data_IF_224983230567
#
_entry.id   IF_224983230567
#
_cell.length_a   1.000
_cell.length_b   1.000
_cell.length_c   1.000
_cell.angle_alpha   90.00
_cell.angle_beta   90.00
_cell.angle_gamma   90.00
#
_symmetry.space_group_name_H-M   'P 1'
#
loop_
_entity.id
_entity.type
_entity.pdbx_description
1 polymer ?
#
# COMPACT_ATOMS: atom_id res chain seq x y z
N UNK A 1 -4.88 -22.11 -8.40
CA UNK A 1 -4.36 -21.17 -9.30
C UNK A 1 -6.06 -20.65 -9.80
N UNK A 2 -6.51 -19.46 -9.82
CA UNK A 2 -7.85 -19.29 -10.79
C UNK A 2 -8.22 -19.89 -11.58
N UNK A 3 -9.34 -20.08 -12.28
CA UNK A 3 -10.13 -21.07 -13.50
C UNK A 3 -9.75 -20.10 -14.41
N UNK A 4 -9.95 -20.19 -15.61
CA UNK A 4 -10.21 -18.81 -17.06
C UNK A 4 -11.34 -18.45 -16.79
N UNK A 5 -12.66 -19.11 -16.25
CA UNK A 5 -13.79 -18.70 -16.20
C UNK A 5 -13.83 -17.74 -15.23
N UNK A 6 -13.36 -17.55 -14.00
CA UNK A 6 -13.16 -16.84 -12.53
C UNK A 6 -12.17 -15.47 -13.49
N UNK A 7 -10.90 -15.76 -14.12
CA UNK A 7 -10.60 -14.84 -14.48
C UNK A 7 -11.36 -14.07 -16.01
N UNK A 8 -12.23 -14.60 -16.30
CA UNK A 8 -13.44 -13.68 -17.38
C UNK A 8 -14.13 -13.12 -16.66
N UNK A 9 -14.77 -13.42 -15.24
CA UNK A 9 -15.86 -13.00 -14.61
C UNK A 9 -15.27 -11.23 -13.98
N UNK A 10 -14.42 -11.59 -13.34
CA UNK A 10 -13.06 -10.65 -12.99
C UNK A 10 -13.23 -9.78 -13.70
N UNK A 11 -11.97 -10.48 -15.02
CA UNK A 11 -12.44 -9.27 -15.72
C UNK A 11 -13.23 -7.93 -16.20
N UNK A 12 -14.77 -8.78 -16.40
CA UNK A 12 -16.32 -8.58 -16.89
C UNK A 12 -16.44 -7.44 -16.00
N UNK A 13 -16.78 -7.56 -14.48
CA UNK A 13 -16.81 -7.09 -13.73
C UNK A 13 -15.80 -5.68 -13.18
N UNK A 14 -14.34 -5.56 -13.94
CA UNK A 14 -13.70 -4.66 -13.76
C UNK A 14 -13.84 -3.79 -14.87
N UNK A 15 -14.33 -4.40 -15.96
CA UNK A 15 -14.75 -3.51 -17.15
C UNK A 15 -16.05 -2.34 -16.61
N UNK A 16 -16.76 -3.43 -15.95
CA UNK A 16 -17.81 -2.38 -15.72
C UNK A 16 -17.78 -1.46 -14.38
N UNK A 17 -17.00 -1.67 -13.76
CA UNK A 17 -16.52 -0.94 -12.69
C UNK A 17 -16.10 0.36 -13.33
N UNK A 18 -15.11 0.14 -14.11
CA UNK A 18 -14.44 1.56 -14.89
C UNK A 18 -15.48 2.10 -16.03
N UNK A 19 -16.37 1.42 -16.31
CA UNK A 19 -17.74 1.76 -16.83
C UNK A 19 -18.32 2.17 -16.63
N UNK A 20 -18.26 2.68 -15.10
CA UNK A 20 -19.49 3.40 -13.95
C UNK A 20 -19.82 5.01 -14.58
N UNK A 21 -20.42 5.48 -14.89
CA UNK A 21 -20.75 7.12 -14.54
C UNK A 21 -19.51 7.62 -13.53
N UNK A 22 -19.94 6.96 -11.92
CA UNK A 22 -19.17 7.94 -11.01
C UNK A 22 -17.29 7.54 -11.32
N UNK A 23 -16.92 6.18 -11.96
CA UNK A 23 -15.58 6.19 -11.88
C UNK A 23 -15.29 7.06 -13.25
N UNK A 24 -16.08 7.40 -14.56
CA UNK A 24 -15.78 8.16 -15.26
C UNK A 24 -15.70 10.04 -15.25
N UNK A 25 -16.80 10.17 -14.27
CA UNK A 25 -16.60 11.42 -13.81
C UNK A 25 -15.54 11.55 -12.46
N UNK A 26 -15.49 10.86 -11.87
CA UNK A 26 -14.66 10.77 -11.14
C UNK A 26 -15.81 11.50 -9.49
N UNK A 27 -17.11 11.41 -9.80
CA UNK A 27 -17.99 11.97 -8.61
C UNK A 27 -18.40 11.27 -7.61
N UNK A 28 -17.68 9.77 -7.50
CA UNK A 28 -17.94 9.19 -6.36
C UNK A 28 -18.18 9.34 -4.79
N UNK A 29 -18.35 9.41 -4.00
CA UNK A 29 -17.74 9.76 -2.44
C UNK A 29 -16.53 8.72 -2.55
N UNK A 30 -15.28 9.60 -2.50
CA UNK A 30 -14.30 8.91 -2.22
C UNK A 30 -13.47 8.67 -0.64
N UNK A 31 -13.13 7.53 -0.74
CA UNK A 31 -12.29 7.37 1.04
C UNK A 31 -11.35 8.62 1.67
N UNK A 32 -11.79 8.85 2.76
CA UNK A 32 -10.43 9.98 3.28
C UNK A 32 -8.66 9.48 2.79
N UNK A 33 -8.37 8.49 2.81
CA UNK A 33 -7.38 8.14 2.44
C UNK A 33 -7.37 8.47 0.82
N UNK A 34 -7.61 8.08 -0.01
CA UNK A 34 -7.91 8.98 -1.59
C UNK A 34 -7.75 10.39 -0.99
N UNK A 35 -8.57 10.91 -0.23
CA UNK A 35 -8.38 12.90 -0.63
C UNK A 35 -7.23 13.02 -0.40
N UNK A 36 -6.65 12.52 1.47
CA UNK A 36 -5.43 12.74 1.57
C UNK A 36 -3.99 12.92 0.92
N UNK A 37 -4.05 11.33 0.60
CA UNK A 37 -3.04 10.34 -0.37
C UNK A 37 -2.58 10.69 -1.61
N UNK A 38 -4.18 10.51 -2.36
CA UNK A 38 -4.41 10.03 -3.56
C UNK A 38 -4.39 8.05 -3.44
N UNK A 39 -4.10 7.40 -2.48
CA UNK A 39 -4.23 6.26 -2.06
C UNK A 39 -5.84 5.94 -1.56
N UNK A 40 -5.87 4.75 -2.39
CA UNK A 40 -7.34 4.10 -1.80
C UNK A 40 -6.86 2.52 -1.08
N UNK A 41 -7.30 3.05 0.29
CA UNK A 41 -7.07 1.87 1.21
C UNK A 41 -8.00 0.64 0.62
N UNK A 42 -8.78 1.03 0.61
CA UNK A 42 -10.15 0.03 -0.01
C UNK A 42 -10.01 -0.76 -1.06
N UNK A 43 -9.14 -0.65 -1.40
CA UNK A 43 -8.86 -1.51 -2.90
C UNK A 43 -8.81 -2.94 -2.60
N UNK A 44 -8.07 -3.39 -0.97
CA UNK A 44 -8.66 -4.45 -0.40
C UNK A 44 -9.77 -5.36 0.12
N UNK A 45 -10.45 -4.43 -0.18
CA UNK A 45 -11.89 -5.39 -0.38
C UNK A 45 -12.78 -5.40 -1.67
N UNK A 46 -11.95 -4.99 -2.86
CA UNK A 46 -12.30 -4.69 -4.18
C UNK A 46 -11.10 -5.80 -4.78
N UNK A 47 -10.13 -6.27 -4.42
CA UNK A 47 -9.31 -7.34 -4.74
C UNK A 47 -9.07 -8.58 -3.59
N UNK A 48 -9.56 -9.97 -3.85
CA UNK A 48 -9.83 -10.78 -3.12
C UNK A 48 -8.11 -11.25 -3.00
N UNK A 49 -7.17 -10.64 -3.49
CA UNK A 49 -5.92 -10.57 -3.32
C UNK A 49 -5.36 -10.06 -2.68
N UNK A 50 -4.14 -10.14 -1.08
CA UNK A 50 -3.75 -8.94 -0.14
C UNK A 50 -3.00 -8.05 -1.37
N UNK A 51 -3.56 -6.90 -0.90
CA UNK A 51 -3.10 -5.56 -1.40
C UNK A 51 -2.34 -5.47 0.27
N UNK A 52 -1.25 -4.64 -0.07
CA UNK A 52 -0.33 -4.42 1.21
C UNK A 52 -0.40 -2.67 1.16
N UNK A 53 -1.61 -1.96 0.98
CA UNK A 53 -1.87 -0.79 0.76
C UNK A 53 -2.40 -0.30 2.37
N UNK A 54 -1.31 0.65 3.02
CA UNK A 54 -1.59 0.97 3.97
C UNK A 54 -1.41 2.63 3.68
N UNK A 55 -2.25 3.38 4.65
CA UNK A 55 -2.91 4.70 4.44
C UNK A 55 -2.15 5.43 6.08
N UNK A 56 -2.20 6.41 6.17
CA UNK A 56 -1.66 6.87 7.27
C UNK A 56 -0.45 7.03 8.05
N UNK A 57 -0.18 7.25 9.14
CA UNK A 57 1.30 7.59 9.66
C UNK A 57 2.75 6.51 9.24
N UNK A 58 3.52 7.25 8.99
CA UNK A 58 4.59 6.18 8.65
C UNK A 58 4.30 5.03 7.19
N UNK A 59 3.23 5.21 6.67
CA UNK A 59 3.07 5.26 5.36
C UNK A 59 3.39 5.90 4.25
N UNK A 60 3.95 7.33 4.79
CA UNK A 60 4.23 8.06 3.34
C UNK A 60 6.05 7.88 3.40
N UNK A 61 5.98 8.08 1.86
CA UNK A 61 7.58 8.38 1.51
C UNK A 61 8.35 9.41 1.65
N UNK A 62 8.37 9.99 2.94
CA UNK A 62 9.07 10.96 3.31
C UNK A 62 10.55 10.81 2.87
N UNK A 63 10.98 12.07 2.22
CA UNK A 63 12.63 11.90 1.40
C UNK A 63 13.76 11.74 2.80
N UNK A 64 13.28 12.11 3.93
CA UNK A 64 13.84 12.16 5.09
C UNK A 64 14.67 10.96 5.45
N UNK A 65 15.90 10.27 6.02
CA UNK A 65 16.12 9.29 6.34
C UNK A 65 15.76 8.76 7.66
N UNK A 66 14.97 9.62 8.31
CA UNK A 66 13.95 9.82 9.97
C UNK A 66 13.21 8.59 9.96
N UNK A 67 12.92 8.26 8.81
CA UNK A 67 10.98 7.34 8.48
C UNK A 67 11.69 5.83 9.62
N UNK A 68 10.99 5.51 10.11
CA UNK A 68 11.09 3.61 10.63
C UNK A 68 11.00 2.98 9.84
N UNK A 69 11.72 2.19 9.69
CA UNK A 69 11.35 1.06 8.80
C UNK A 69 10.68 -0.57 9.26
N UNK A 70 9.59 -0.24 9.18
CA UNK A 70 8.31 -1.38 9.85
C UNK A 70 8.91 -2.97 9.78
N UNK A 71 8.76 -3.49 10.51
CA UNK A 71 8.67 -5.01 10.47
C UNK A 71 8.94 -5.76 9.00
N UNK A 72 7.06 -5.30 8.41
CA UNK A 72 6.90 -5.45 7.68
C UNK A 72 7.49 -5.42 6.02
N UNK A 73 8.14 -4.21 6.49
CA UNK A 73 9.14 -3.67 4.81
C UNK A 73 10.31 -4.42 5.20
N UNK A 74 10.74 -5.01 6.03
CA UNK A 74 12.19 -5.67 6.27
C UNK A 74 12.89 -4.68 7.47
N UNK A 75 12.30 -4.22 8.38
CA UNK A 75 12.83 -3.59 9.08
C UNK A 75 13.46 -4.18 9.95
N UNK A 76 14.66 -3.75 10.72
CA UNK A 76 15.44 -4.75 11.99
C UNK A 76 15.08 -3.91 13.07
N UNK A 77 15.25 -4.41 13.92
CA UNK A 77 15.17 -4.15 15.38
C UNK A 77 16.21 -3.82 16.16
N UNK A 78 16.91 -2.78 16.72
CA UNK A 78 18.18 -2.73 17.35
C UNK A 78 18.38 -3.61 18.50
N UNK A 79 19.28 -3.37 19.22
CA UNK A 79 19.92 -4.10 20.60
C UNK A 79 18.65 -3.54 21.61
N UNK A 80 18.22 -2.49 21.27
CA UNK A 80 17.25 -1.70 22.44
C UNK A 80 15.64 -2.08 22.02
N UNK A 81 15.66 -2.87 21.47
CA UNK A 81 14.12 -3.09 20.63
C UNK A 81 13.09 -2.21 19.99
N UNK A 82 13.74 -1.65 18.94
CA UNK A 82 13.54 -0.30 18.25
C UNK A 82 14.03 -0.29 17.00
N UNK A 83 12.37 -0.06 16.49
CA UNK A 83 12.72 -0.17 14.33
C UNK A 83 13.76 0.45 14.42
N UNK A 84 15.02 0.38 13.68
CA UNK A 84 16.07 1.07 12.66
C UNK A 84 15.61 2.06 11.68
N UNK A 85 15.99 3.31 11.55
CA UNK A 85 15.66 4.42 10.76
C UNK A 85 16.12 4.16 9.26
N UNK A 86 15.33 4.86 8.09
CA UNK A 86 15.79 4.63 7.08
C UNK A 86 17.36 4.72 7.03
N UNK A 87 17.55 5.89 7.44
CA UNK A 87 19.25 6.28 7.21
C UNK A 87 20.45 5.46 8.03
N UNK A 88 19.53 4.21 8.58
CA UNK A 88 20.68 3.17 9.17
C UNK A 88 20.77 2.17 8.35
N UNK A 89 19.88 2.04 7.48
CA UNK A 89 20.35 1.05 6.16
C UNK A 89 20.82 1.43 5.16
N UNK A 90 21.63 2.56 4.85
CA UNK A 90 22.43 3.39 3.99
C UNK A 90 24.05 3.35 5.08
N UNK A 91 24.69 2.74 4.45
CA UNK A 91 26.45 3.23 4.46
C UNK A 91 27.08 1.61 5.28
N UNK A 92 28.01 1.76 5.84
CA UNK A 92 28.63 0.65 6.56
C UNK A 92 27.98 0.94 8.22
N UNK A 93 27.59 -0.36 8.88
CA UNK A 93 26.95 -0.14 9.81
C UNK A 93 25.83 -0.40 9.60
N UNK A 94 25.30 -0.51 9.21
CA UNK A 94 23.70 -1.36 8.93
C UNK A 94 22.96 -2.19 10.25
N UNK A 95 22.13 -2.17 10.53
CA UNK A 95 21.31 -3.12 11.93
C UNK A 95 21.71 -4.38 11.49
N UNK A 96 22.29 -5.18 9.79
CA UNK A 96 22.87 -6.42 9.68
C UNK A 96 24.05 -6.08 9.57
N UNK A 97 24.90 -5.55 9.84
CA UNK A 97 26.34 -5.76 9.94
C UNK A 97 26.78 -5.90 11.42
#
# INVERSE_FOLDING_TARGET
MPTTEELKNVAFNAERDLNSHQAKQGRGRKSDSTVESGVDEMVDQRFSQPTSVKYGPGSTASGSDHRVIRDEEGGVRDDRDRLAKAGQFEGPGGPRD
#
